data_IF_542393890838
#
_entry.id   IF_542393890838
#
_cell.length_a   1.000
_cell.length_b   1.000
_cell.length_c   1.000
_cell.angle_alpha   90.00
_cell.angle_beta   90.00
_cell.angle_gamma   90.00
#
_symmetry.space_group_name_H-M   'P 1'
#
loop_
_entity.id
_entity.type
_entity.pdbx_description
1 polymer ?
#
# COMPACT_ATOMS: atom_id res chain seq x y z
N UNK A 1 -42.13 -5.96 8.13
CA UNK A 1 -41.03 -5.16 7.66
C UNK A 1 -39.50 -5.30 8.73
N UNK A 2 -38.53 -6.02 8.30
CA UNK A 2 -37.03 -6.49 8.85
C UNK A 2 -36.80 -5.12 9.12
N UNK A 3 -36.37 -4.14 10.00
CA UNK A 3 -35.51 -3.20 9.39
C UNK A 3 -33.69 -3.59 9.17
N UNK A 4 -33.43 -3.78 7.68
CA UNK A 4 -31.90 -4.01 7.81
C UNK A 4 -31.26 -2.75 8.49
N UNK A 5 -30.75 -3.20 9.81
CA UNK A 5 -29.65 -2.25 10.25
C UNK A 5 -28.23 -2.69 9.00
N UNK A 6 -28.17 -1.58 8.57
CA UNK A 6 -26.82 -1.05 7.63
C UNK A 6 -25.08 -1.34 9.29
N UNK A 7 -24.72 -2.60 8.90
CA UNK A 7 -23.71 -2.56 9.40
C UNK A 7 -22.63 -2.04 8.93
N UNK A 8 -21.96 -0.66 9.58
CA UNK A 8 -20.47 -0.18 8.42
C UNK A 8 -19.60 -1.74 8.51
N UNK A 9 -18.80 -1.76 7.32
CA UNK A 9 -17.64 -2.46 7.40
C UNK A 9 -16.52 -2.20 8.00
N UNK A 10 -16.82 -1.39 9.44
CA UNK A 10 -15.29 -0.62 10.44
C UNK A 10 -15.91 -2.12 11.43
N UNK A 11 -17.00 -3.01 11.62
CA UNK A 11 -17.23 -3.98 12.57
C UNK A 11 -16.95 -4.82 12.25
N UNK A 12 -16.28 -5.20 10.82
CA UNK A 12 -16.30 -6.13 9.91
C UNK A 12 -14.66 -6.78 10.57
N UNK A 13 -14.09 -5.48 9.79
CA UNK A 13 -12.15 -4.84 9.83
C UNK A 13 -12.33 -3.37 10.16
N UNK A 14 -11.76 -3.33 11.77
CA UNK A 14 -11.46 -1.71 12.20
C UNK A 14 -10.45 -0.97 10.88
N UNK A 15 -10.20 -1.78 10.28
CA UNK A 15 -8.67 -1.36 9.42
C UNK A 15 -9.90 -0.62 8.45
N UNK A 16 -10.80 -0.97 8.31
CA UNK A 16 -11.38 -0.70 6.56
C UNK A 16 -10.57 -1.14 5.44
N UNK A 17 -10.24 -1.89 4.98
CA UNK A 17 -9.56 -2.83 4.14
C UNK A 17 -10.06 -3.93 4.27
N UNK A 18 -10.30 -4.66 2.42
CA UNK A 18 -10.00 -6.08 1.94
C UNK A 18 -9.08 -6.17 1.08
N UNK A 19 -9.19 -7.70 1.15
CA UNK A 19 -10.01 -8.71 1.33
C UNK A 19 -10.00 -9.42 2.86
N UNK A 20 -11.34 -9.75 3.40
CA UNK A 20 -11.48 -10.26 4.45
C UNK A 20 -12.09 -11.41 4.61
N UNK A 21 -12.08 -12.36 5.29
CA UNK A 21 -12.77 -13.32 5.57
C UNK A 21 -13.33 -13.90 6.72
N UNK A 22 -14.53 -14.52 6.80
CA UNK A 22 -14.51 -14.65 8.35
C UNK A 22 -15.23 -15.90 8.59
N UNK A 23 -14.54 -16.73 9.96
CA UNK A 23 -15.11 -18.36 9.80
C UNK A 23 -15.08 -18.80 11.70
N UNK A 24 -16.04 -19.26 12.12
CA UNK A 24 -16.33 -19.11 13.43
C UNK A 24 -16.05 -17.76 14.33
N UNK A 25 -16.76 -16.56 13.61
CA UNK A 25 -16.42 -15.78 14.42
C UNK A 25 -14.97 -14.97 14.15
N UNK A 26 -14.04 -15.34 13.97
CA UNK A 26 -12.66 -15.21 13.52
C UNK A 26 -12.44 -14.41 12.09
N UNK A 27 -11.93 -13.25 12.53
CA UNK A 27 -11.57 -12.56 10.85
C UNK A 27 -9.90 -12.56 10.73
N UNK A 28 -9.87 -12.72 9.56
CA UNK A 28 -8.89 -12.82 8.92
C UNK A 28 -8.55 -11.73 7.24
N UNK A 29 -7.74 -10.85 7.66
CA UNK A 29 -7.71 -9.41 6.57
C UNK A 29 -6.80 -9.58 5.49
N UNK A 30 -5.55 -10.80 6.11
CA UNK A 30 -4.59 -10.54 5.00
C UNK A 30 -5.03 -11.52 4.12
N UNK A 31 -4.33 -11.39 2.54
CA UNK A 31 -4.28 -12.04 1.51
C UNK A 31 -4.04 -13.55 2.14
N UNK A 32 -2.48 -13.60 2.09
CA UNK A 32 -1.54 -15.02 2.87
C UNK A 32 -2.36 -15.23 4.06
N UNK A 33 -3.43 -14.39 4.62
CA UNK A 33 -3.64 -15.76 6.07
C UNK A 33 -4.60 -16.21 5.25
N UNK A 34 -5.97 -15.19 4.59
CA UNK A 34 -7.21 -15.96 3.72
C UNK A 34 -6.99 -16.79 3.17
N UNK A 35 -5.62 -16.86 2.13
CA UNK A 35 -5.34 -18.15 1.45
C UNK A 35 -4.97 -19.69 1.78
N UNK A 36 -4.49 -19.13 3.49
CA UNK A 36 -3.81 -20.24 4.05
C UNK A 36 -4.89 -20.91 4.77
N UNK A 37 -5.77 -20.30 5.25
CA UNK A 37 -7.05 -20.74 5.46
C UNK A 37 -8.02 -21.62 5.23
N UNK A 38 -8.47 -20.94 3.47
CA UNK A 38 -8.81 -21.42 2.93
C UNK A 38 -8.35 -22.99 2.13
N UNK A 39 -7.11 -22.90 2.24
CA UNK A 39 -6.14 -24.14 1.66
C UNK A 39 -6.68 -25.28 2.98
N UNK A 40 -6.22 -24.70 4.02
CA UNK A 40 -6.89 -25.66 4.94
C UNK A 40 -7.91 -26.11 5.39
N UNK A 41 -9.17 -25.44 4.60
CA UNK A 41 -10.11 -25.61 4.82
C UNK A 41 -10.68 -26.51 3.81
N UNK A 42 -10.32 -26.48 2.47
CA UNK A 42 -10.15 -27.17 1.36
C UNK A 42 -10.09 -28.94 0.84
N UNK A 43 -9.70 -28.82 1.99
CA UNK A 43 -9.00 -30.82 2.28
C UNK A 43 -7.47 -30.78 2.21
N UNK A 44 -7.09 -31.46 3.55
CA UNK A 44 -5.47 -31.85 3.31
C UNK A 44 -4.73 -32.48 2.62
N UNK A 45 -5.15 -32.99 1.70
CA UNK A 45 -4.80 -33.73 0.73
C UNK A 45 -4.39 -32.99 -0.57
N UNK A 46 -4.90 -31.53 -0.57
CA UNK A 46 -4.52 -30.64 -1.72
C UNK A 46 -3.11 -29.64 -1.38
N UNK A 47 -1.97 -30.45 -1.92
CA UNK A 47 -0.83 -29.77 -1.62
C UNK A 47 -0.90 -28.43 -2.71
N UNK A 48 -1.42 -27.39 -1.99
CA UNK A 48 -1.44 -25.90 -3.38
C UNK A 48 0.06 -25.20 -2.55
N UNK A 49 0.21 -25.27 -1.27
CA UNK A 49 1.35 -24.42 -1.07
C UNK A 49 2.97 -25.21 -1.48
N UNK A 50 3.00 -26.39 -1.68
CA UNK A 50 4.57 -26.74 -2.05
C UNK A 50 5.16 -27.21 -0.65
N UNK A 51 4.67 -26.61 0.46
CA UNK A 51 5.90 -27.09 1.58
C UNK A 51 5.01 -26.77 3.19
N UNK A 52 4.96 -27.70 3.65
CA UNK A 52 4.25 -27.74 4.96
C UNK A 52 4.12 -26.25 6.08
N UNK A 53 2.65 -26.16 6.52
CA UNK A 53 2.19 -24.73 7.04
C UNK A 53 2.89 -24.37 8.76
N UNK A 54 3.37 -25.03 9.09
CA UNK A 54 4.44 -25.10 10.59
C UNK A 54 5.66 -24.26 10.43
N UNK A 55 6.32 -23.83 8.99
CA UNK A 55 7.40 -23.27 8.67
C UNK A 55 6.46 -21.63 8.61
N UNK A 56 5.72 -21.79 7.92
CA UNK A 56 5.14 -20.20 7.48
C UNK A 56 4.06 -19.69 7.89
N UNK A 57 3.47 -20.07 8.87
CA UNK A 57 2.18 -19.61 9.37
C UNK A 57 2.37 -19.00 11.06
N UNK A 58 3.57 -19.23 11.69
CA UNK A 58 3.60 -18.29 12.82
C UNK A 58 4.77 -17.34 13.07
N UNK A 59 5.74 -16.75 11.76
CA UNK A 59 6.45 -15.73 11.76
C UNK A 59 6.24 -14.91 10.20
N UNK A 60 4.89 -14.53 9.83
CA UNK A 60 5.11 -14.17 8.68
C UNK A 60 4.75 -13.08 8.86
N UNK A 61 3.76 -12.32 9.81
CA UNK A 61 3.71 -10.72 9.52
C UNK A 61 4.73 -9.77 9.64
N UNK A 62 6.04 -10.11 10.28
CA UNK A 62 7.27 -9.25 10.45
C UNK A 62 8.10 -9.35 9.24
N UNK A 63 8.31 -10.81 9.39
CA UNK A 63 9.18 -10.85 8.06
C UNK A 63 8.61 -10.69 6.52
N UNK A 64 7.12 -10.42 6.15
CA UNK A 64 6.80 -10.31 5.13
C UNK A 64 6.77 -8.56 5.25
N UNK A 65 6.14 -7.81 6.60
CA UNK A 65 6.33 -6.56 6.05
C UNK A 65 7.90 -6.13 5.99
N UNK A 66 8.59 -6.86 6.99
CA UNK A 66 10.37 -6.36 6.32
C UNK A 66 10.91 -6.19 5.16
N UNK A 67 10.56 -7.53 4.35
CA UNK A 67 10.81 -7.36 3.45
C UNK A 67 10.10 -6.59 2.13
N UNK A 68 8.66 -6.42 2.45
CA UNK A 68 7.80 -5.37 1.98
C UNK A 68 8.45 -3.72 1.62
N UNK A 69 9.05 -3.22 2.97
CA UNK A 69 9.65 -1.86 3.32
C UNK A 69 10.92 -2.48 2.56
N UNK A 70 11.83 -3.14 2.60
CA UNK A 70 13.37 -3.24 1.51
C UNK A 70 12.95 -3.13 0.16
N UNK A 71 11.76 -3.79 -0.67
CA UNK A 71 10.95 -3.30 -1.73
C UNK A 71 10.60 -2.38 -1.97
N UNK A 72 10.05 -1.58 -1.22
CA UNK A 72 9.76 0.05 -1.17
C UNK A 72 11.18 0.72 -1.75
N UNK A 73 12.34 0.58 0.19
CA UNK A 73 13.51 1.21 -0.60
C UNK A 73 14.10 0.91 -1.98
N UNK A 74 14.50 -0.40 -2.33
CA UNK A 74 14.61 -0.33 -3.58
C UNK A 74 14.28 0.06 -4.58
N UNK A 75 12.73 0.35 -4.43
CA UNK A 75 11.79 0.72 -5.78
C UNK A 75 12.51 2.20 -6.14
N UNK A 76 11.90 3.01 -4.64
CA UNK A 76 12.06 4.49 -4.61
C UNK A 76 13.55 4.40 -5.28
N UNK A 77 14.68 4.01 -4.92
CA UNK A 77 16.06 4.02 -5.51
C UNK A 77 16.16 3.86 -7.18
N UNK A 78 15.64 2.92 -7.43
CA UNK A 78 15.52 2.74 -8.87
C UNK A 78 15.07 4.14 -9.44
N UNK A 79 13.90 4.56 -8.63
CA UNK A 79 12.76 5.37 -9.36
C UNK A 79 14.40 6.68 -9.58
N UNK A 80 14.93 7.26 -8.41
CA UNK A 80 15.56 8.10 -8.19
C UNK A 80 16.54 7.72 -9.05
N UNK A 81 17.22 6.70 -9.16
CA UNK A 81 18.26 6.63 -10.49
C UNK A 81 17.64 7.14 -12.26
N UNK A 82 16.41 6.57 -11.95
CA UNK A 82 16.16 6.54 -13.91
C UNK A 82 15.63 7.98 -13.61
N UNK A 83 14.89 8.44 -12.65
CA UNK A 83 14.42 10.30 -13.00
C UNK A 83 15.77 11.22 -13.67
N UNK A 84 15.29 11.93 -14.65
CA UNK A 84 16.30 12.79 -15.18
C UNK A 84 15.52 13.77 -16.17
N UNK A 85 14.33 14.06 -15.42
CA UNK A 85 13.57 15.25 -16.82
C UNK A 85 12.47 15.60 -15.69
N UNK A 86 11.58 16.48 -16.07
CA UNK A 86 10.22 17.37 -15.26
C UNK A 86 9.46 16.20 -15.41
N UNK A 87 9.23 15.38 -16.21
CA UNK A 87 8.33 14.31 -15.95
C UNK A 87 8.60 12.56 -15.77
N UNK A 88 8.03 11.60 -15.21
CA UNK A 88 8.49 10.53 -14.90
C UNK A 88 9.04 9.85 -16.04
N UNK A 89 8.27 10.10 -16.96
CA UNK A 89 8.84 9.06 -18.56
C UNK A 89 8.70 10.29 -19.71
N UNK A 90 9.44 10.45 -20.49
CA UNK A 90 9.93 10.80 -21.17
C UNK A 90 9.85 12.64 -21.44
N UNK A 91 9.35 13.27 -21.95
CA UNK A 91 9.49 14.74 -22.20
C UNK A 91 8.03 15.32 -21.80
N UNK A 92 6.86 14.68 -20.90
CA UNK A 92 5.22 14.81 -21.21
C UNK A 92 4.89 14.33 -20.31
N UNK A 93 3.70 15.33 -19.67
CA UNK A 93 2.93 14.62 -18.28
C UNK A 93 2.37 13.27 -18.80
N UNK A 94 2.44 12.39 -17.97
CA UNK A 94 1.36 11.04 -18.08
C UNK A 94 0.66 10.39 -17.15
N UNK A 95 -0.06 9.78 -17.03
CA UNK A 95 -0.55 8.56 -15.61
C UNK A 95 0.73 8.05 -15.09
N UNK A 96 2.09 8.28 -15.50
CA UNK A 96 3.14 7.60 -14.22
C UNK A 96 3.53 8.96 -13.31
N UNK A 97 3.39 10.05 -14.00
CA UNK A 97 3.54 11.06 -12.82
C UNK A 97 2.62 10.88 -11.02
N UNK A 98 1.37 10.76 -11.70
CA UNK A 98 0.60 10.82 -10.93
C UNK A 98 0.88 9.83 -9.92
N UNK A 99 0.87 8.39 -10.64
CA UNK A 99 1.06 6.95 -9.59
C UNK A 99 2.62 7.36 -9.02
N UNK A 100 3.78 8.22 -9.30
CA UNK A 100 4.54 8.68 -8.63
C UNK A 100 4.54 9.44 -7.40
N UNK A 101 3.47 10.31 -7.79
CA UNK A 101 2.92 11.16 -6.25
C UNK A 101 2.23 10.22 -5.37
N UNK A 102 1.38 9.13 -5.67
CA UNK A 102 1.09 8.32 -4.66
C UNK A 102 2.19 7.16 -4.03
N UNK A 103 2.88 7.06 -4.73
CA UNK A 103 4.15 6.28 -4.01
C UNK A 103 4.58 6.75 -2.96
N UNK A 104 5.02 7.88 -3.39
CA UNK A 104 6.06 8.88 -2.74
C UNK A 104 5.05 9.63 -1.59
N UNK A 105 3.85 9.99 -1.43
CA UNK A 105 3.17 9.95 -0.29
C UNK A 105 3.04 8.75 0.84
N UNK A 106 2.81 7.65 0.24
CA UNK A 106 3.19 6.00 0.92
C UNK A 106 4.40 5.81 1.62
N UNK A 107 5.44 5.81 1.07
CA UNK A 107 6.75 5.73 1.13
C UNK A 107 6.74 7.12 2.32
N UNK A 108 6.69 7.88 1.91
CA UNK A 108 6.97 9.31 3.27
C UNK A 108 6.03 8.63 4.29
N UNK A 109 4.98 8.10 4.47
CA UNK A 109 3.67 7.80 5.46
C UNK A 109 4.61 6.44 6.35
N UNK A 110 5.25 5.57 5.98
CA UNK A 110 6.04 4.49 6.22
C UNK A 110 7.83 4.85 6.59
N UNK A 111 7.75 5.88 7.13
CA UNK A 111 9.01 6.56 7.15
C UNK A 111 10.24 6.61 6.60
N UNK A 112 10.14 6.13 5.28
CA UNK A 112 11.24 6.67 4.67
C UNK A 112 11.68 8.46 4.34
N UNK A 113 12.70 9.07 4.50
CA UNK A 113 13.16 10.51 4.11
C UNK A 113 13.49 10.70 2.81
N UNK A 114 12.26 11.02 2.43
CA UNK A 114 11.79 11.04 0.98
C UNK A 114 12.89 12.37 0.58
N UNK A 115 12.59 13.28 1.03
CA UNK A 115 13.08 14.55 0.93
C UNK A 115 14.66 14.76 0.92
N UNK A 116 15.63 13.96 1.59
CA UNK A 116 16.59 13.71 1.76
C UNK A 116 17.33 12.72 0.96
N UNK A 117 16.67 11.68 0.47
CA UNK A 117 17.27 10.55 0.55
C UNK A 117 17.14 10.66 -1.15
N UNK A 118 15.70 10.90 -1.68
CA UNK A 118 15.61 10.91 -3.03
C UNK A 118 14.89 12.20 -3.74
N UNK A 119 16.22 13.38 -3.79
CA UNK A 119 16.02 14.47 -4.61
C UNK A 119 15.18 14.77 -5.62
N UNK A 120 15.39 14.06 -6.75
CA UNK A 120 15.08 13.80 -8.13
C UNK A 120 13.85 13.95 -8.04
N UNK A 121 13.24 12.63 -7.16
CA UNK A 121 11.74 12.17 -7.05
C UNK A 121 10.93 13.48 -6.39
N UNK A 122 11.30 14.39 -5.11
CA UNK A 122 10.72 15.00 -4.53
C UNK A 122 11.03 16.37 -5.40
N UNK A 123 11.47 16.60 -6.42
CA UNK A 123 11.46 17.56 -7.39
C UNK A 123 10.62 17.42 -8.31
N UNK A 124 10.16 16.12 -9.12
CA UNK A 124 9.16 15.61 -9.63
C UNK A 124 8.00 15.53 -8.78
N UNK A 125 7.48 15.18 -7.69
CA UNK A 125 6.65 15.47 -6.97
C UNK A 125 6.42 16.77 -6.63
N UNK A 126 7.30 17.64 -6.11
CA UNK A 126 7.21 19.21 -5.60
C UNK A 126 6.57 20.00 -7.45
N UNK A 127 7.10 19.56 -8.38
CA UNK A 127 6.36 20.04 -9.72
C UNK A 127 4.64 19.59 -9.70
N UNK A 128 4.44 18.35 -9.48
CA UNK A 128 3.35 18.08 -9.95
C UNK A 128 2.38 18.52 -8.88
N UNK A 129 2.89 18.79 -7.49
CA UNK A 129 1.44 19.23 -6.34
C UNK A 129 1.33 21.02 -6.55
N UNK A 130 1.92 21.84 -7.93
CA UNK A 130 1.40 22.81 -8.08
C UNK A 130 0.34 22.61 -9.43
N UNK A 131 -0.53 21.53 -10.06
CA UNK A 131 -0.87 21.43 -11.13
C UNK A 131 -2.43 21.28 -10.45
N UNK A 132 -3.24 22.59 -10.57
CA UNK A 132 -4.62 22.46 -9.97
C UNK A 132 -5.31 21.27 -9.72
N UNK A 133 -5.37 20.37 -10.70
CA UNK A 133 -6.04 19.52 -10.79
C UNK A 133 -5.44 18.28 -9.04
N UNK A 134 -4.52 17.87 -9.57
CA UNK A 134 -3.30 17.76 -8.28
C UNK A 134 -4.08 18.08 -6.94
N UNK A 135 -4.00 19.67 -6.89
CA UNK A 135 -4.28 20.31 -5.54
C UNK A 135 -5.69 20.11 -5.00
N UNK A 136 -6.77 20.50 -6.21
CA UNK A 136 -8.51 19.95 -6.07
C UNK A 136 -8.19 18.59 -5.60
N UNK A 137 -8.03 17.46 -6.22
CA UNK A 137 -8.11 16.19 -5.72
C UNK A 137 -7.42 15.97 -4.10
N UNK A 138 -6.65 16.54 -3.75
CA UNK A 138 -5.92 16.33 -2.61
C UNK A 138 -6.90 17.27 -1.48
N UNK A 139 -7.52 18.02 -1.62
CA UNK A 139 -8.04 18.83 -1.06
C UNK A 139 -9.47 18.18 -0.57
N UNK A 140 -10.23 17.40 -1.79
CA UNK A 140 -11.29 16.80 -2.18
C UNK A 140 -10.87 15.43 -1.00
N UNK A 141 -10.13 14.91 -0.94
CA UNK A 141 -9.39 13.72 -0.59
C UNK A 141 -9.47 13.89 1.23
N UNK A 142 -9.30 15.37 1.61
CA UNK A 142 -8.70 15.90 3.11
C UNK A 142 -7.38 15.24 3.15
N UNK A 143 -6.61 15.23 2.60
CA UNK A 143 -5.20 14.79 2.89
C UNK A 143 -4.31 15.72 2.95
N UNK A 144 -3.49 15.45 3.86
CA UNK A 144 -2.12 16.56 4.04
C UNK A 144 -1.28 16.93 3.64
N UNK A 145 -0.81 18.36 3.57
CA UNK A 145 0.07 18.45 2.39
C UNK A 145 1.50 17.07 2.36
N UNK A 146 2.03 17.52 1.54
CA UNK A 146 2.92 16.12 1.11
C UNK A 146 3.79 16.51 1.69
N UNK A 147 4.86 18.07 1.72
CA UNK A 147 5.54 18.21 2.51
C UNK A 147 5.39 18.78 4.16
N UNK A 148 4.43 18.14 4.79
CA UNK A 148 4.05 18.55 5.92
C UNK A 148 4.99 17.93 6.67
N UNK A 149 5.52 18.41 7.90
CA UNK A 149 6.67 17.66 9.26
C UNK A 149 6.07 16.62 9.91
N UNK A 150 6.92 15.76 10.11
CA UNK A 150 6.46 14.56 10.72
C UNK A 150 6.01 15.28 12.22
N UNK A 151 4.88 15.11 12.64
CA UNK A 151 3.95 15.17 13.54
C UNK A 151 4.44 13.64 14.78
#
# INVERSE_FOLDING_TARGET
>A
MTKLKFCGFGLINPKLRVPVLSIDDEMFTEVPAILTVLVHLASPDRKVLGKTLIETGRAAPESIKAKGILNVIAASAFIESRLGGLHGVGDAFTVVDLYLLVFYRWAFYIGLEMEKDYPKYTALVANLVKRDAVVKTLEEMKLPPVFAPRV
#
